data_IF_577784809084
#
_entry.id   IF_577784809084
#
_cell.length_a   1.000
_cell.length_b   1.000
_cell.length_c   1.000
_cell.angle_alpha   90.00
_cell.angle_beta   90.00
_cell.angle_gamma   90.00
#
_symmetry.space_group_name_H-M   'P 1'
#
loop_
_entity.id
_entity.type
_entity.pdbx_description
1 polymer ?
#
# COMPACT_ATOMS: atom_id res chain seq x y z
N UNK A 1 -22.33 -8.23 -5.00
CA UNK A 1 -21.38 -8.39 -3.97
C UNK A 1 -20.40 -7.54 -4.02
N UNK A 2 -20.20 -6.00 -3.35
CA UNK A 2 -19.09 -5.13 -3.81
C UNK A 2 -18.08 -5.88 -2.49
N UNK A 3 -16.93 -6.37 -3.81
CA UNK A 3 -15.63 -6.17 -3.36
C UNK A 3 -14.63 -5.60 -2.97
N UNK A 4 -13.99 -5.04 -2.45
CA UNK A 4 -12.50 -4.01 -2.44
C UNK A 4 -11.84 -4.96 -3.64
N UNK A 5 -11.31 -4.26 -4.80
CA UNK A 5 -10.68 -4.28 -5.74
C UNK A 5 -9.88 -3.40 -6.09
N UNK A 6 -9.52 -3.22 -7.57
CA UNK A 6 -8.57 -1.75 -8.24
C UNK A 6 -9.43 -0.84 -8.44
N UNK A 7 -10.64 -0.70 -8.08
CA UNK A 7 -11.51 0.30 -7.78
C UNK A 7 -10.98 1.83 -6.40
N UNK A 8 -10.46 3.08 -7.31
CA UNK A 8 -10.18 4.22 -6.42
C UNK A 8 -11.38 4.79 -5.31
N UNK A 9 -10.56 4.98 -4.28
CA UNK A 9 -11.28 4.59 -2.92
C UNK A 9 -11.54 6.17 -2.69
N UNK A 10 -12.96 6.55 -2.47
CA UNK A 10 -13.40 7.93 -2.55
C UNK A 10 -13.07 8.98 -3.77
N UNK A 11 -12.65 10.43 -3.89
CA UNK A 11 -12.34 10.80 -4.61
C UNK A 11 -10.91 10.74 -5.30
N UNK A 12 -9.65 9.51 -4.77
CA UNK A 12 -8.62 9.20 -4.88
C UNK A 12 -7.87 10.32 -4.34
N UNK A 13 -7.68 11.10 -4.02
CA UNK A 13 -6.70 12.10 -3.68
C UNK A 13 -5.81 12.15 -2.74
N UNK A 14 -6.57 11.66 -1.21
CA UNK A 14 -5.63 11.18 -0.03
C UNK A 14 -4.24 10.59 -0.77
N UNK A 15 -3.48 11.15 -0.17
CA UNK A 15 -2.16 10.75 -0.39
C UNK A 15 -1.82 9.16 0.56
N UNK A 16 -0.65 8.74 0.38
CA UNK A 16 -0.04 7.75 1.43
C UNK A 16 1.25 7.38 1.24
N UNK A 17 2.34 7.28 1.91
CA UNK A 17 3.88 6.94 1.82
C UNK A 17 3.85 5.53 1.70
N UNK A 18 4.46 5.35 0.01
CA UNK A 18 5.11 4.75 -0.32
C UNK A 18 6.53 4.07 -0.23
N UNK A 19 7.10 2.89 -0.29
CA UNK A 19 8.42 2.34 -0.54
C UNK A 19 8.54 0.55 -0.98
N UNK A 20 9.22 0.96 -1.81
CA UNK A 20 9.37 -0.26 -3.01
C UNK A 20 10.03 -1.61 -1.70
N UNK A 21 9.11 -2.77 -1.65
CA UNK A 21 9.83 -3.58 -1.10
C UNK A 21 11.17 -4.31 -1.02
N UNK A 22 12.36 -3.96 -2.24
CA UNK A 22 13.33 -4.27 -2.06
C UNK A 22 14.52 -3.07 -1.35
N UNK A 23 13.88 -2.10 -1.47
CA UNK A 23 14.28 -1.07 -0.12
C UNK A 23 13.98 -0.47 0.93
N UNK A 24 12.88 -1.59 1.84
CA UNK A 24 12.75 -1.14 2.85
C UNK A 24 13.98 -1.63 4.25
N UNK A 25 14.63 -2.85 3.60
CA UNK A 25 15.81 -3.04 4.27
C UNK A 25 16.85 -2.38 4.41
N UNK A 26 16.82 -1.46 3.59
CA UNK A 26 18.00 0.14 3.18
C UNK A 26 17.63 0.90 4.33
N UNK A 27 16.41 1.43 4.10
CA UNK A 27 15.63 2.32 5.10
C UNK A 27 15.80 2.08 6.72
N UNK A 28 15.41 0.45 7.02
CA UNK A 28 15.15 0.08 8.13
C UNK A 28 17.14 0.05 8.58
N UNK A 29 17.71 -0.41 8.22
CA UNK A 29 19.57 -0.66 8.27
C UNK A 29 20.02 0.75 8.59
N UNK A 30 19.60 1.88 8.00
CA UNK A 30 20.00 3.33 8.25
C UNK A 30 19.40 3.62 9.39
N UNK A 31 18.08 3.25 9.86
CA UNK A 31 17.57 3.67 11.35
C UNK A 31 17.71 2.89 11.96
N UNK A 32 17.86 1.75 12.28
CA UNK A 32 18.60 1.17 13.53
C UNK A 32 19.90 1.10 14.00
N UNK A 33 20.66 1.58 12.94
CA UNK A 33 22.23 1.86 12.92
C UNK A 33 22.22 3.49 13.62
N UNK A 34 21.39 4.39 13.35
CA UNK A 34 21.45 5.43 14.44
C UNK A 34 21.34 5.84 15.43
N UNK A 35 22.00 6.52 16.32
CA UNK A 35 21.30 6.13 17.64
C UNK A 35 20.50 7.85 18.19
N UNK A 36 20.37 8.45 17.08
CA UNK A 36 19.12 9.14 16.80
C UNK A 36 17.50 9.05 16.72
N UNK A 37 17.69 7.65 16.18
CA UNK A 37 16.13 6.45 16.39
C UNK A 37 16.28 5.87 17.72
N UNK A 38 17.00 5.90 18.99
CA UNK A 38 16.67 4.89 19.61
C UNK A 38 15.84 4.97 20.16
N UNK A 39 14.25 4.20 20.65
CA UNK A 39 13.31 4.63 21.33
C UNK A 39 12.55 5.57 20.67
N UNK A 40 12.49 6.00 19.28
CA UNK A 40 11.72 6.58 18.38
C UNK A 40 10.94 5.77 17.56
N UNK A 41 9.46 6.26 17.44
CA UNK A 41 9.16 5.91 16.05
C UNK A 41 9.51 6.85 14.97
N UNK A 42 9.72 6.36 13.38
CA UNK A 42 10.48 7.09 12.72
C UNK A 42 9.26 6.32 11.40
N UNK A 43 8.78 7.40 10.46
CA UNK A 43 8.14 7.60 9.23
C UNK A 43 9.42 7.56 8.01
N UNK A 44 9.28 6.65 7.65
CA UNK A 44 10.01 6.39 5.74
C UNK A 44 8.77 6.22 5.16
N UNK A 45 9.87 7.08 3.96
CA UNK A 45 8.71 6.47 2.65
C UNK A 45 9.32 6.79 1.76
N UNK A 46 9.86 6.94 0.65
CA UNK A 46 10.14 7.00 -0.85
C UNK A 46 9.75 8.02 -0.97
N UNK A 47 8.47 8.08 -1.23
CA UNK A 47 7.67 9.11 -2.05
C UNK A 47 5.80 8.84 -1.54
N UNK A 48 5.28 10.21 -1.61
CA UNK A 48 3.80 9.84 -0.82
C UNK A 48 2.41 10.29 -2.29
N UNK A 49 2.07 9.38 -2.73
CA UNK A 49 1.06 9.47 -3.82
C UNK A 49 -0.09 9.21 -3.21
N UNK A 50 -1.34 9.48 -4.34
CA UNK A 50 -2.74 9.31 -3.91
C UNK A 50 -2.76 8.54 -5.05
N UNK A 51 -4.38 7.78 -5.28
CA UNK A 51 -4.42 6.28 -6.10
C UNK A 51 -4.49 7.07 -7.41
N UNK A 52 -4.92 8.20 -7.71
CA UNK A 52 -5.01 9.10 -8.89
C UNK A 52 -3.68 9.10 -9.47
N UNK A 53 -2.81 9.82 -8.68
CA UNK A 53 -1.56 9.59 -9.18
C UNK A 53 -0.83 8.34 -9.71
N UNK A 54 -0.92 7.56 -8.48
CA UNK A 54 -0.43 5.82 -9.27
C UNK A 54 -1.00 5.26 -10.19
N UNK A 55 -2.15 5.71 -10.42
CA UNK A 55 -2.96 5.27 -11.65
C UNK A 55 -2.38 6.18 -13.11
N UNK A 56 -2.27 7.74 -12.73
CA UNK A 56 -1.44 8.44 -14.18
C UNK A 56 -0.15 7.74 -14.23
N UNK A 57 0.87 7.31 -13.33
CA UNK A 57 1.80 6.82 -13.49
C UNK A 57 2.11 5.71 -14.42
N UNK A 58 0.79 4.60 -13.50
CA UNK A 58 0.88 3.50 -14.26
C UNK A 58 0.63 3.90 -15.98
N UNK A 59 -0.52 4.55 -16.48
CA UNK A 59 -0.45 5.15 -17.54
C UNK A 59 0.24 5.34 -18.36
N UNK A 60 1.40 6.53 -17.53
CA UNK A 60 1.96 7.04 -18.63
C UNK A 60 3.57 5.79 -18.76
N UNK A 61 3.98 5.50 -17.91
CA UNK A 61 4.66 4.29 -18.25
C UNK A 61 4.58 3.26 -18.99
N UNK A 62 3.15 2.74 -19.13
CA UNK A 62 2.55 1.86 -20.39
C UNK A 62 1.96 2.26 -21.20
N UNK A 63 2.03 3.51 -21.58
CA UNK A 63 1.19 4.25 -22.97
C UNK A 63 -0.34 4.31 -23.18
N UNK A 64 -1.12 3.86 -22.03
CA UNK A 64 -2.48 3.24 -21.98
C UNK A 64 -3.09 4.09 -21.45
N UNK A 65 -4.17 4.51 -21.59
CA UNK A 65 -5.09 5.26 -20.29
C UNK A 65 -6.16 3.76 -20.49
N UNK A 66 -5.90 3.67 -18.57
CA UNK A 66 -7.12 2.88 -17.87
C UNK A 66 -7.82 3.30 -17.51
N UNK A 67 -9.34 2.68 -17.73
CA UNK A 67 -10.38 3.24 -17.15
C UNK A 67 -10.57 3.27 -15.59
N UNK A 68 -10.97 4.65 -14.90
CA UNK A 68 -10.38 4.97 -13.53
C UNK A 68 -12.10 4.36 -13.27
N UNK A 69 -12.60 3.65 -12.33
CA UNK A 69 -13.52 3.35 -11.62
C UNK A 69 -13.46 3.51 -10.07
N UNK A 70 -14.95 3.91 -9.37
CA UNK A 70 -14.20 4.65 -8.27
C UNK A 70 -15.25 3.73 -6.99
N UNK A 71 -15.02 3.48 -5.95
CA UNK A 71 -15.98 3.20 -4.63
C UNK A 71 -15.61 4.64 -3.26
N UNK A 72 -17.22 4.55 -3.56
CA UNK A 72 -17.57 5.23 -2.22
C UNK A 72 -17.04 5.50 -0.38
N UNK A 73 -16.42 5.32 0.25
CA UNK A 73 -16.42 5.57 1.74
C UNK A 73 -17.88 5.04 2.22
N UNK A 74 -19.22 5.41 1.74
CA UNK A 74 -20.03 4.46 2.20
C UNK A 74 -20.56 2.89 1.53
N UNK A 75 -19.62 2.89 0.46
CA UNK A 75 -19.49 1.19 0.67
C UNK A 75 -18.57 0.85 0.39
N UNK A 76 -17.44 1.05 0.54
CA UNK A 76 -15.96 0.56 1.82
C UNK A 76 -16.64 -0.23 3.28
N UNK A 77 -17.35 1.23 3.64
CA UNK A 77 -18.33 0.74 5.06
C UNK A 77 -18.84 -0.09 5.04
N UNK A 78 -19.94 -0.52 3.98
CA UNK A 78 -20.94 -1.13 3.68
C UNK A 78 -20.31 -2.58 3.58
N UNK A 79 -18.96 -2.98 2.50
CA UNK A 79 -18.24 -4.28 2.43
C UNK A 79 -17.70 -4.82 3.80
N UNK A 80 -17.13 -3.69 4.88
CA UNK A 80 -16.94 -4.25 5.81
C UNK A 80 -17.72 -4.47 6.86
N UNK A 81 -19.04 -3.58 7.33
CA UNK A 81 -20.00 -4.66 7.91
C UNK A 81 -20.44 -5.38 7.63
N UNK A 82 -21.10 -6.09 5.86
CA UNK A 82 -21.10 -7.09 5.68
C UNK A 82 -20.39 -8.24 5.42
N UNK A 83 -19.33 -8.07 5.61
CA UNK A 83 -17.80 -9.25 5.39
C UNK A 83 -17.95 -9.24 7.30
N UNK A 84 -17.48 -8.48 8.05
CA UNK A 84 -17.89 -8.65 9.65
C UNK A 84 -18.99 -9.71 9.65
N UNK A 85 -20.45 -9.45 9.64
CA UNK A 85 -21.50 -10.10 9.53
C UNK A 85 -21.45 -11.75 9.44
N UNK A 86 -20.66 -11.91 7.74
CA UNK A 86 -20.72 -13.21 7.77
C UNK A 86 -19.09 -14.36 9.11
N UNK A 87 -18.45 -13.33 8.41
CA UNK A 87 -17.43 -13.94 9.92
C UNK A 87 -17.76 -14.20 11.04
N UNK A 88 -18.54 -13.12 11.71
CA UNK A 88 -19.05 -13.47 13.30
C UNK A 88 -20.27 -14.38 13.21
N UNK A 89 -21.26 -14.80 11.73
CA UNK A 89 -21.70 -15.97 11.58
C UNK A 89 -21.58 -17.05 11.44
N UNK A 90 -19.61 -17.28 10.92
CA UNK A 90 -19.75 -18.42 10.71
C UNK A 90 -18.72 -19.18 11.75
N UNK A 91 -19.33 -20.20 11.62
CA UNK A 91 -18.87 -21.29 12.69
C UNK A 91 -17.37 -21.81 12.65
N UNK A 92 -16.82 -21.29 11.58
CA UNK A 92 -15.48 -21.69 11.05
C UNK A 92 -14.77 -21.05 11.96
N UNK A 93 -13.16 -21.16 11.91
CA UNK A 93 -12.30 -19.98 12.35
C UNK A 93 -11.61 -19.13 11.16
N UNK A 94 -11.82 -17.79 11.34
CA UNK A 94 -11.28 -16.68 10.43
C UNK A 94 -10.23 -17.15 9.29
N UNK A 95 -9.29 -18.06 9.61
CA UNK A 95 -8.08 -18.54 8.46
C UNK A 95 -8.79 -20.11 8.14
N UNK A 96 -9.79 -20.30 7.67
CA UNK A 96 -10.41 -21.31 7.19
C UNK A 96 -10.98 -20.61 6.07
N UNK A 97 -10.63 -21.84 5.06
CA UNK A 97 -10.73 -21.55 3.33
C UNK A 97 -11.75 -20.63 2.97
N UNK A 98 -12.64 -21.26 3.57
CA UNK A 98 -14.21 -20.57 3.18
C UNK A 98 -14.63 -19.21 3.92
N UNK A 99 -13.75 -18.76 4.83
CA UNK A 99 -13.67 -17.59 5.56
C UNK A 99 -12.52 -16.24 4.83
N UNK A 100 -11.60 -17.09 3.59
CA UNK A 100 -10.72 -16.22 3.23
C UNK A 100 -10.58 -14.68 2.68
N UNK A 101 -12.27 -15.05 1.84
CA UNK A 101 -12.38 -13.38 1.28
C UNK A 101 -13.04 -13.14 1.67
N UNK A 102 -13.90 -13.12 2.69
CA UNK A 102 -14.18 -12.56 3.75
C UNK A 102 -13.98 -11.58 5.19
N UNK A 103 -12.04 -12.41 5.15
CA UNK A 103 -11.47 -11.42 5.98
C UNK A 103 -10.53 -10.68 4.99
N UNK A 104 -9.77 -10.96 4.02
CA UNK A 104 -9.60 -10.15 3.17
C UNK A 104 -10.35 -9.18 2.81
N UNK A 105 -11.61 -8.94 2.74
CA UNK A 105 -12.28 -7.87 2.20
C UNK A 105 -12.39 -7.19 3.49
N UNK A 106 -12.54 -7.29 4.74
CA UNK A 106 -13.12 -7.06 5.74
C UNK A 106 -11.43 -6.40 6.00
N UNK A 107 -10.11 -6.74 6.14
CA UNK A 107 -9.13 -6.39 6.49
C UNK A 107 -8.81 -4.88 5.54
N UNK A 108 -8.95 -5.29 4.05
CA UNK A 108 -8.67 -4.31 3.32
C UNK A 108 -9.88 -3.62 3.22
N UNK A 109 -11.08 -3.35 3.21
CA UNK A 109 -11.51 -2.50 3.68
C UNK A 109 -11.32 -1.29 4.91
N UNK A 110 -10.91 -1.59 5.80
CA UNK A 110 -10.21 -1.05 7.14
C UNK A 110 -8.99 -0.91 6.78
N UNK A 111 -8.57 -0.69 6.14
CA UNK A 111 -7.18 -0.29 5.76
C UNK A 111 -7.17 0.68 4.97
N UNK A 112 -8.28 0.43 3.54
CA UNK A 112 -8.73 1.75 2.18
C UNK A 112 -9.63 2.74 3.32
N UNK A 113 -10.33 2.76 4.67
CA UNK A 113 -10.42 4.12 5.33
C UNK A 113 -9.29 4.64 5.88
N UNK A 114 -8.23 3.65 6.68
CA UNK A 114 -6.77 4.02 7.16
C UNK A 114 -6.02 5.07 6.39
N UNK A 115 -5.80 4.41 4.82
CA UNK A 115 -4.82 5.30 4.01
C UNK A 115 -5.54 6.48 3.20
N UNK A 116 -6.43 5.82 2.36
CA UNK A 116 -7.31 6.62 1.26
C UNK A 116 -8.55 7.63 1.81
N UNK A 117 -8.82 7.51 2.79
CA UNK A 117 -9.56 8.51 3.41
C UNK A 117 -9.43 8.69 4.73
N UNK A 118 -8.67 8.69 5.27
CA UNK A 118 -8.65 9.15 6.24
C UNK A 118 -6.65 10.00 6.51
N UNK A 119 -5.76 9.14 6.09
CA UNK A 119 -4.82 9.86 5.63
C UNK A 119 -3.81 9.17 6.86
N UNK A 120 -3.67 8.18 7.57
CA UNK A 120 -3.19 7.87 8.46
C UNK A 120 -1.81 7.50 8.30
N UNK A 121 -1.56 7.71 6.96
CA UNK A 121 -0.05 6.88 6.47
C UNK A 121 0.41 7.83 5.77
N UNK A 122 0.06 9.75 5.78
CA UNK A 122 0.92 10.66 5.64
C UNK A 122 2.30 11.37 5.84
N UNK A 123 3.30 11.63 5.70
CA UNK A 123 4.04 12.66 6.43
C UNK A 123 3.87 13.36 7.50
N UNK A 124 2.31 13.96 7.04
CA UNK A 124 1.68 14.98 7.88
C UNK A 124 0.99 14.23 9.44
N UNK A 125 0.13 13.59 8.96
CA UNK A 125 0.04 12.48 9.87
C UNK A 125 0.91 11.92 11.09
N UNK A 126 2.11 11.77 10.61
CA UNK A 126 3.20 11.44 11.32
C UNK A 126 3.87 11.99 11.91
N UNK A 127 3.79 13.39 11.77
CA UNK A 127 4.60 14.69 11.88
C UNK A 127 3.07 14.62 13.23
N UNK A 128 1.88 15.08 13.48
CA UNK A 128 0.77 15.15 14.27
C UNK A 128 1.06 14.01 15.74
N UNK A 129 1.68 12.85 15.29
CA UNK A 129 1.68 11.79 16.47
C UNK A 129 3.33 11.59 16.99
N UNK A 130 3.98 12.51 16.79
CA UNK A 130 5.44 13.27 17.25
C UNK A 130 6.41 11.91 16.47
N UNK A 131 6.15 11.33 15.51
CA UNK A 131 7.10 10.59 14.61
C UNK A 131 8.16 11.24 14.35
N UNK A 132 9.49 10.63 14.04
CA UNK A 132 10.48 11.15 13.51
C UNK A 132 10.62 11.36 12.12
N UNK A 133 10.42 12.20 11.32
CA UNK A 133 10.54 12.09 9.43
C UNK A 133 12.21 11.76 9.28
N UNK A 134 12.07 10.63 8.62
CA UNK A 134 13.17 9.88 8.25
C UNK A 134 14.22 10.99 7.10
N UNK A 135 13.55 11.14 6.25
CA UNK A 135 14.38 12.41 5.23
C UNK A 135 14.86 14.17 6.32
N UNK A 136 14.41 14.04 7.25
CA UNK A 136 14.75 14.99 7.93
C UNK A 136 16.00 14.68 8.79
N UNK A 137 15.75 13.47 9.11
CA UNK A 137 17.33 13.00 9.83
C UNK A 137 18.14 12.66 8.70
N UNK A 138 17.73 12.01 7.96
CA UNK A 138 18.95 11.56 6.48
C UNK A 138 18.48 12.32 5.04
N UNK A 139 18.75 13.61 4.97
CA UNK A 139 18.24 14.20 3.99
C UNK A 139 19.19 13.91 2.61
N UNK A 140 20.29 13.10 2.80
CA UNK A 140 21.33 13.02 1.41
C UNK A 140 21.51 10.73 1.67
N UNK A 141 20.28 10.27 2.28
CA UNK A 141 20.08 8.95 2.19
C UNK A 141 19.72 9.04 0.67
N UNK A 142 20.34 7.91 0.17
CA UNK A 142 20.02 7.55 -1.63
C UNK A 142 18.07 7.28 -1.78
N UNK A 143 17.55 7.54 -2.36
CA UNK A 143 16.33 7.69 -2.73
C UNK A 143 15.91 6.47 -3.22
N UNK A 144 14.62 5.28 -2.64
CA UNK A 144 14.53 4.22 -3.12
C UNK A 144 13.80 4.23 -4.36
N UNK A 145 13.91 3.04 -5.00
CA UNK A 145 13.37 3.04 -6.31
C UNK A 145 11.43 3.74 -6.28
N UNK A 146 11.09 4.58 -7.27
CA UNK A 146 10.41 5.21 -7.07
C UNK A 146 8.93 4.67 -7.99
N UNK A 147 7.26 4.63 -7.81
CA UNK A 147 6.52 3.86 -8.78
C UNK A 147 6.96 4.24 -10.01
N UNK A 148 7.60 4.69 -10.27
CA UNK A 148 7.60 4.95 -11.74
C UNK A 148 8.64 4.00 -12.61
N UNK A 149 9.77 3.97 -11.70
CA UNK A 149 10.78 3.19 -12.08
C UNK A 149 10.54 1.66 -11.44
N UNK A 150 9.67 1.28 -10.77
CA UNK A 150 9.14 -0.18 -10.69
C UNK A 150 8.42 -0.20 -11.80
N UNK A 151 7.55 0.30 -11.87
CA UNK A 151 6.27 0.08 -13.14
C UNK A 151 7.20 -0.06 -14.43
N UNK A 152 7.83 0.74 -14.83
CA UNK A 152 9.35 0.75 -15.86
C UNK A 152 9.63 -0.82 -15.96
N UNK A 153 10.55 -1.56 -14.21
CA UNK A 153 11.37 -2.56 -13.90
C UNK A 153 10.27 -3.40 -14.42
N UNK A 154 9.09 -3.46 -14.12
CA UNK A 154 7.96 -4.59 -14.06
C UNK A 154 7.60 -4.86 -15.83
N UNK A 155 7.23 -3.74 -16.63
CA UNK A 155 7.42 -3.92 -18.06
C UNK A 155 8.13 -4.18 -18.87
N UNK A 156 9.72 -4.06 -18.20
CA UNK A 156 10.80 -4.66 -18.95
C UNK A 156 11.23 -6.39 -18.16
N UNK A 157 10.34 -6.67 -18.11
CA UNK A 157 10.03 -8.15 -17.32
C UNK A 157 11.74 -8.72 -16.68
N UNK A 158 12.65 -7.62 -16.33
CA UNK A 158 13.14 -7.81 -15.28
C UNK A 158 13.01 -8.48 -14.15
N UNK A 159 12.44 -9.21 -13.88
CA UNK A 159 11.33 -9.33 -12.26
C UNK A 159 12.69 -9.98 -11.46
N UNK A 160 14.29 -9.86 -11.70
CA UNK A 160 15.74 -10.54 -11.21
C UNK A 160 15.54 -10.16 -9.57
N UNK A 161 15.10 -9.08 -9.16
CA UNK A 161 15.19 -8.60 -7.93
C UNK A 161 13.65 -8.63 -6.71
N UNK A 162 12.46 -9.06 -7.39
CA UNK A 162 11.89 -9.29 -6.18
C UNK A 162 11.84 -10.36 -5.28
N UNK A 163 11.96 -10.09 -4.59
CA UNK A 163 11.75 -11.24 -3.43
C UNK A 163 10.72 -12.53 -3.75
N UNK A 164 11.04 -13.61 -3.62
CA UNK A 164 10.52 -14.93 -4.24
C UNK A 164 9.67 -15.07 -3.22
N UNK A 165 8.00 -15.34 -3.67
CA UNK A 165 6.45 -15.79 -3.50
C UNK A 165 6.18 -14.94 -2.25
N UNK A 166 5.19 -14.53 -1.99
CA UNK A 166 4.07 -15.05 -2.64
C UNK A 166 3.70 -13.96 -4.03
N UNK A 167 5.13 -13.43 -4.43
CA UNK A 167 4.85 -12.21 -5.53
C UNK A 167 4.84 -12.57 -7.10
N UNK A 168 5.49 -13.87 -6.92
CA UNK A 168 5.79 -14.70 -8.14
C UNK A 168 4.78 -15.41 -8.83
N UNK A 169 3.80 -15.24 -9.04
CA UNK A 169 3.05 -16.27 -9.69
C UNK A 169 3.46 -17.29 -10.32
N UNK A 170 3.53 -18.39 -9.88
CA UNK A 170 4.39 -19.76 -10.43
C UNK A 170 3.55 -19.72 -11.62
N UNK A 171 4.42 -19.45 -12.81
CA UNK A 171 3.97 -19.81 -14.02
C UNK A 171 3.87 -19.01 -15.07
N UNK A 172 4.64 -17.54 -15.40
CA UNK A 172 4.86 -17.48 -16.59
C UNK A 172 5.88 -18.55 -17.53
N UNK A 173 5.30 -19.38 -17.76
CA UNK A 173 5.93 -20.07 -18.33
C UNK A 173 6.40 -19.43 -20.11
N UNK A 174 6.60 -19.29 -20.81
CA UNK A 174 6.33 -18.85 -22.18
C UNK A 174 5.83 -19.98 -23.21
#
# INVERSE_FOLDING_TARGET
MIYIDHRIVGDGNQKFGLIDLADIGKYVAQIVSDPRTLNKRVFAYTEALSMNEMWDTMAKASGETPAKDYISEAEVNQVIKETRQRLDASPKPVTHPDNIMDIANYNMGQYRISWCIRGDNTPEYADYLGYVDFWNLFPNFPRGRSLTEFYQYVLGNDLSDLPGYPYTAAGVRK
#
